data_IF_410120599283
#
_entry.id   IF_410120599283
#
_cell.length_a   1.000
_cell.length_b   1.000
_cell.length_c   1.000
_cell.angle_alpha   90.00
_cell.angle_beta   90.00
_cell.angle_gamma   90.00
#
_symmetry.space_group_name_H-M   'P 1'
#
loop_
_entity.id
_entity.type
_entity.pdbx_description
1 polymer ?
#
# COMPACT_ATOMS: atom_id res chain seq x y z
N UNK A 1 52.36 2.79 -8.99
CA UNK A 1 51.59 1.65 -9.80
C UNK A 1 49.85 2.09 -9.32
N UNK A 2 49.53 2.66 -7.92
CA UNK A 2 47.97 2.57 -7.64
C UNK A 2 47.38 3.65 -8.10
N UNK A 3 47.86 5.05 -8.25
CA UNK A 3 46.80 5.97 -8.68
C UNK A 3 46.19 5.94 -10.39
N UNK A 4 46.59 5.29 -11.50
CA UNK A 4 45.62 4.86 -12.61
C UNK A 4 45.22 3.82 -12.33
N UNK A 5 44.67 3.02 -11.39
CA UNK A 5 43.98 1.93 -11.26
C UNK A 5 42.43 2.03 -10.05
N UNK A 6 42.75 3.27 -9.41
CA UNK A 6 41.60 4.24 -8.56
C UNK A 6 40.94 4.92 -9.52
N UNK A 7 41.67 5.58 -10.85
CA UNK A 7 40.94 6.73 -11.44
C UNK A 7 39.74 5.74 -12.98
N UNK A 8 40.46 4.51 -12.76
CA UNK A 8 39.91 3.79 -14.07
C UNK A 8 38.53 3.23 -13.53
N UNK A 9 38.28 3.13 -12.23
CA UNK A 9 37.49 2.63 -11.02
C UNK A 9 36.38 3.04 -11.26
N UNK A 10 37.07 4.79 -10.53
CA UNK A 10 35.71 5.62 -10.14
C UNK A 10 35.35 6.17 -11.94
N UNK A 11 35.92 6.25 -12.87
CA UNK A 11 35.17 6.55 -14.26
C UNK A 11 34.15 5.31 -14.99
N UNK A 12 34.59 4.10 -14.54
CA UNK A 12 33.12 3.18 -14.64
C UNK A 12 32.49 3.52 -13.84
N UNK A 13 32.46 3.72 -12.41
CA UNK A 13 31.16 3.79 -11.54
C UNK A 13 30.53 5.04 -12.02
N UNK A 14 31.25 6.06 -12.94
CA UNK A 14 30.10 7.20 -13.04
C UNK A 14 30.15 7.19 -14.34
N UNK A 15 30.30 6.30 -15.17
CA UNK A 15 29.43 5.99 -16.26
C UNK A 15 28.34 5.07 -16.52
N UNK A 16 27.85 4.45 -15.56
CA UNK A 16 27.07 3.73 -14.94
C UNK A 16 25.84 4.46 -13.63
N UNK A 17 26.63 5.40 -13.26
CA UNK A 17 25.56 6.16 -12.36
C UNK A 17 24.93 7.28 -12.91
N UNK A 18 25.84 7.60 -14.35
CA UNK A 18 25.39 8.93 -14.73
C UNK A 18 23.87 8.96 -15.34
N UNK A 19 23.82 7.60 -16.30
CA UNK A 19 22.85 7.75 -17.06
C UNK A 19 21.46 7.30 -16.26
N UNK A 20 21.98 6.32 -15.02
CA UNK A 20 20.52 6.25 -14.38
C UNK A 20 19.99 7.48 -13.42
N UNK A 21 20.93 8.00 -12.85
CA UNK A 21 20.36 9.31 -12.28
C UNK A 21 19.88 10.30 -13.53
N UNK A 22 20.12 10.32 -14.54
CA UNK A 22 19.90 11.27 -15.59
C UNK A 22 18.43 10.35 -15.76
N UNK A 23 18.43 9.40 -16.31
CA UNK A 23 17.00 8.68 -16.37
C UNK A 23 16.26 9.12 -15.04
N UNK A 24 16.45 8.96 -13.60
CA UNK A 24 15.54 8.60 -12.78
C UNK A 24 15.14 10.66 -12.83
N UNK A 25 16.16 11.20 -12.85
CA UNK A 25 16.00 12.77 -12.97
C UNK A 25 14.71 13.17 -14.33
N UNK A 26 14.99 12.26 -15.56
CA UNK A 26 13.89 12.68 -16.44
C UNK A 26 12.40 12.37 -16.00
N UNK A 27 12.54 11.09 -15.72
CA UNK A 27 10.96 10.17 -15.57
C UNK A 27 10.45 10.53 -14.36
N UNK A 28 11.36 10.77 -13.14
CA UNK A 28 10.81 11.14 -11.60
C UNK A 28 10.45 12.82 -10.89
N UNK A 29 11.76 12.94 -11.59
CA UNK A 29 12.18 14.57 -10.90
C UNK A 29 11.67 15.42 -11.12
N UNK A 30 11.82 15.62 -12.78
CA UNK A 30 11.06 16.64 -13.87
C UNK A 30 9.52 16.43 -13.82
N UNK A 31 8.99 15.54 -14.01
CA UNK A 31 7.59 15.54 -13.99
C UNK A 31 7.06 15.96 -12.48
N UNK A 32 7.98 15.35 -11.47
CA UNK A 32 7.14 16.16 -10.00
C UNK A 32 7.00 17.97 -10.22
N UNK A 33 8.27 17.98 -10.75
CA UNK A 33 8.75 19.70 -10.61
C UNK A 33 7.78 20.34 -11.62
N UNK A 34 7.13 20.06 -12.89
CA UNK A 34 6.09 20.19 -13.52
C UNK A 34 4.72 19.80 -12.99
N UNK A 35 4.72 19.01 -12.64
CA UNK A 35 3.11 18.99 -10.99
C UNK A 35 3.21 19.96 -10.04
N UNK A 36 4.03 20.52 -9.86
CA UNK A 36 4.22 21.82 -8.79
C UNK A 36 4.10 22.95 -9.43
N UNK A 37 4.64 23.13 -11.06
CA UNK A 37 4.62 24.45 -11.29
C UNK A 37 3.11 24.22 -11.87
N UNK A 38 2.41 23.53 -12.49
CA UNK A 38 1.25 23.20 -13.07
C UNK A 38 0.18 23.38 -11.58
N UNK A 39 0.42 23.33 -10.21
CA UNK A 39 -0.58 23.61 -9.37
C UNK A 39 -1.14 24.60 -8.89
N UNK A 40 0.01 25.63 -9.53
CA UNK A 40 -0.80 27.17 -9.66
C UNK A 40 -1.35 27.85 -10.48
N UNK A 41 -1.28 26.79 -11.55
CA UNK A 41 -2.00 27.41 -12.77
C UNK A 41 -3.43 26.63 -12.77
N UNK A 42 -4.55 27.48 -14.20
CA UNK A 42 -5.56 26.89 -14.37
C UNK A 42 -5.30 25.30 -15.51
N UNK A 43 -4.04 25.08 -15.68
CA UNK A 43 -3.62 23.68 -17.16
C UNK A 43 -4.71 22.19 -16.92
N UNK A 44 -5.57 22.59 -18.00
CA UNK A 44 -6.23 21.06 -18.39
C UNK A 44 -5.54 19.93 -18.56
N UNK A 45 -4.41 20.47 -18.76
CA UNK A 45 -3.80 19.00 -19.42
C UNK A 45 -3.49 19.00 -20.94
N UNK A 46 -4.11 20.38 -21.77
CA UNK A 46 -3.75 20.62 -22.81
C UNK A 46 -3.77 21.89 -23.27
N UNK A 47 -3.19 23.04 -24.63
CA UNK A 47 -3.13 24.06 -24.78
C UNK A 47 -2.44 25.12 -23.33
N UNK A 48 -2.71 26.53 -23.66
CA UNK A 48 -2.03 27.68 -22.89
C UNK A 48 -2.70 27.66 -21.24
N UNK A 49 -2.32 27.92 -20.33
CA UNK A 49 -3.11 28.20 -19.10
C UNK A 49 -2.34 29.49 -18.68
N UNK A 50 -2.99 30.04 -17.48
CA UNK A 50 -2.83 31.14 -17.02
C UNK A 50 -2.35 30.80 -15.30
N UNK A 51 -1.59 31.71 -14.55
CA UNK A 51 -0.94 32.01 -13.16
C UNK A 51 -2.25 32.00 -12.56
N UNK A 52 -3.22 30.88 -11.58
CA UNK A 52 -4.22 31.42 -10.26
C UNK A 52 -3.50 31.44 -9.03
N UNK A 53 -1.92 31.34 -8.67
CA UNK A 53 -1.46 31.68 -7.79
C UNK A 53 -2.01 30.23 -6.17
N UNK A 54 -2.38 30.60 -5.34
CA UNK A 54 -2.96 29.76 -4.40
C UNK A 54 -4.32 29.03 -4.43
N UNK A 55 -5.24 29.17 -5.67
CA UNK A 55 -5.98 29.37 -5.73
C UNK A 55 -6.72 28.07 -5.91
N UNK A 56 -6.07 27.00 -6.18
CA UNK A 56 -6.62 25.51 -6.40
C UNK A 56 -6.10 25.14 -4.61
N UNK A 57 -5.49 25.59 -3.96
CA UNK A 57 -4.89 24.94 -2.66
C UNK A 57 -6.82 25.25 -2.13
N UNK A 58 -6.94 26.83 -1.85
CA UNK A 58 -7.97 26.87 -1.18
C UNK A 58 -9.31 25.99 -1.55
N UNK A 59 -9.42 26.43 -3.06
CA UNK A 59 -10.71 25.19 -3.23
C UNK A 59 -10.27 23.63 -3.01
N UNK A 60 -9.54 23.45 -2.80
CA UNK A 60 -9.45 21.84 -2.45
C UNK A 60 -9.73 21.61 -1.05
N UNK A 61 -9.70 22.55 0.01
CA UNK A 61 -10.42 22.63 1.40
C UNK A 61 -11.12 22.52 1.43
N UNK A 62 -12.13 23.23 -0.02
CA UNK A 62 -13.96 23.19 0.28
C UNK A 62 -14.52 22.35 -0.91
N UNK A 63 -13.74 21.33 -1.59
CA UNK A 63 -14.37 20.45 -2.27
C UNK A 63 -14.49 19.12 -1.22
N UNK A 64 -15.86 18.63 -1.38
CA UNK A 64 -16.78 17.64 -0.97
C UNK A 64 -16.06 16.10 -1.21
N UNK A 65 -15.94 16.70 -2.72
CA UNK A 65 -15.45 15.00 -2.90
C UNK A 65 -13.97 14.75 -3.00
N UNK A 66 -13.07 15.81 -3.18
CA UNK A 66 -11.92 16.28 -2.20
C UNK A 66 -11.61 15.45 -1.13
N UNK A 67 -12.48 15.98 0.05
CA UNK A 67 -12.53 15.71 1.42
C UNK A 67 -13.07 14.16 1.67
N UNK A 68 -14.20 13.77 0.58
CA UNK A 68 -14.79 12.41 0.39
C UNK A 68 -13.67 11.14 0.09
N UNK A 69 -12.32 11.74 -0.75
CA UNK A 69 -11.54 11.13 -1.35
C UNK A 69 -10.60 10.39 -0.26
N UNK A 70 -10.34 11.62 0.65
CA UNK A 70 -9.57 11.64 1.55
C UNK A 70 -9.86 10.34 2.60
N UNK A 71 -10.73 10.94 3.06
CA UNK A 71 -11.51 9.91 4.15
C UNK A 71 -11.56 8.35 3.92
N UNK A 72 -12.13 8.19 2.60
CA UNK A 72 -12.04 7.12 1.98
C UNK A 72 -10.45 6.46 2.03
N UNK A 73 -9.70 7.18 1.38
CA UNK A 73 -8.41 6.51 1.83
C UNK A 73 -7.79 6.34 2.68
N UNK A 74 -7.78 7.32 3.93
CA UNK A 74 -7.65 7.20 5.22
C UNK A 74 -8.23 6.03 5.80
N UNK A 75 -9.87 5.91 5.47
CA UNK A 75 -9.83 4.47 6.55
C UNK A 75 -9.82 3.17 5.54
N UNK A 76 -9.64 3.32 4.07
CA UNK A 76 -8.81 1.95 3.79
C UNK A 76 -7.31 1.84 3.90
N UNK A 77 -6.85 2.60 4.09
CA UNK A 77 -5.01 2.64 4.58
C UNK A 77 -5.19 1.49 6.33
N UNK A 78 -5.86 2.15 6.91
CA UNK A 78 -6.21 2.17 8.36
C UNK A 78 -6.52 0.50 8.56
N UNK A 79 -7.97 0.35 7.49
CA UNK A 79 -8.51 -1.42 8.13
C UNK A 79 -7.47 -1.97 7.15
N UNK A 80 -7.09 -1.96 6.25
CA UNK A 80 -6.42 -3.16 5.26
C UNK A 80 -5.12 -3.04 5.95
N UNK A 81 -4.13 -2.28 6.22
CA UNK A 81 -3.12 -2.35 7.35
C UNK A 81 -3.10 -3.60 8.51
N UNK A 82 -4.38 -3.30 9.09
CA UNK A 82 -4.38 -3.90 10.63
C UNK A 82 -5.04 -5.07 9.63
N UNK A 83 -5.65 -5.63 8.48
CA UNK A 83 -6.05 -6.51 8.07
C UNK A 83 -4.73 -8.13 7.86
N UNK A 84 -4.25 -6.84 7.06
CA UNK A 84 -2.99 -7.52 6.33
C UNK A 84 -1.84 -7.66 7.16
N UNK A 85 -1.64 -7.25 8.47
CA UNK A 85 -0.94 -7.20 9.27
C UNK A 85 -1.38 -8.20 10.85
N UNK A 86 -2.33 -8.43 10.66
CA UNK A 86 -2.55 -9.32 11.78
C UNK A 86 -2.75 -11.17 10.76
N UNK A 87 -3.10 -10.85 10.04
CA UNK A 87 -3.87 -12.40 9.08
C UNK A 87 -2.42 -13.05 8.67
N UNK A 88 -1.45 -11.94 8.15
CA UNK A 88 0.02 -12.23 7.76
C UNK A 88 0.96 -12.58 8.78
N UNK A 89 0.89 -11.99 10.29
CA UNK A 89 1.45 -12.29 11.45
C UNK A 89 1.11 -13.71 11.76
N UNK A 90 -0.41 -14.11 11.81
CA UNK A 90 -0.73 -15.75 12.20
C UNK A 90 -0.60 -16.60 11.12
N UNK A 91 -0.63 -16.40 9.92
CA UNK A 91 0.83 -16.93 8.53
C UNK A 91 1.76 -17.06 9.09
N UNK A 92 2.55 -16.70 9.07
CA UNK A 92 3.54 -16.50 8.98
C UNK A 92 4.19 -17.26 10.67
N UNK A 93 3.59 -17.43 11.67
CA UNK A 93 3.43 -18.23 12.64
C UNK A 93 3.37 -18.92 12.47
N UNK A 94 2.44 -19.40 11.91
CA UNK A 94 1.47 -21.50 11.74
C UNK A 94 2.97 -21.80 10.25
N UNK A 95 3.20 -20.96 9.76
CA UNK A 95 4.49 -21.48 8.84
C UNK A 95 5.61 -21.29 9.06
N UNK A 96 6.06 -20.73 10.12
CA UNK A 96 7.21 -21.34 10.60
C UNK A 96 7.02 -22.25 11.84
N UNK A 97 6.15 -22.79 11.88
CA UNK A 97 6.14 -24.44 12.67
C UNK A 97 6.14 -25.20 11.71
N UNK A 98 6.39 -26.57 12.56
CA UNK A 98 6.72 -27.80 12.13
C UNK A 98 5.74 -28.48 11.04
N UNK A 99 4.76 -27.92 9.99
CA UNK A 99 4.14 -28.42 9.64
C UNK A 99 4.40 -29.24 8.18
N UNK A 100 3.60 -29.83 7.67
CA UNK A 100 4.33 -30.78 6.57
C UNK A 100 3.05 -29.96 4.87
N UNK A 101 4.34 -30.21 4.21
CA UNK A 101 3.76 -29.06 2.89
C UNK A 101 3.76 -28.13 2.89
N UNK A 102 5.29 -26.88 3.55
CA UNK A 102 5.30 -26.00 4.19
C UNK A 102 5.85 -24.94 2.96
N UNK A 103 6.58 -25.60 1.76
CA UNK A 103 6.77 -25.62 0.20
C UNK A 103 5.70 -24.65 -0.32
N UNK A 104 4.59 -25.83 -0.48
CA UNK A 104 3.20 -26.27 -1.11
C UNK A 104 2.44 -24.49 -0.85
N UNK A 105 1.80 -24.51 0.73
CA UNK A 105 1.72 -23.50 1.42
C UNK A 105 1.75 -22.10 0.71
N UNK A 106 3.71 -22.25 0.98
CA UNK A 106 4.34 -21.09 0.64
C UNK A 106 4.13 -20.59 -0.73
N UNK A 107 3.72 -21.53 -1.73
CA UNK A 107 3.73 -21.35 -3.02
C UNK A 107 2.32 -20.48 -3.38
N UNK A 108 1.36 -21.20 -2.46
CA UNK A 108 -0.28 -21.03 -2.86
C UNK A 108 -0.38 -19.74 -2.59
N UNK A 109 -0.49 -19.40 -1.39
CA UNK A 109 0.00 -17.98 -0.83
C UNK A 109 0.23 -16.77 -1.17
N UNK A 110 1.46 -16.81 -1.90
CA UNK A 110 2.20 -16.06 -2.98
C UNK A 110 1.88 -15.38 -4.29
N UNK A 111 1.05 -16.48 -5.01
CA UNK A 111 0.62 -16.50 -6.10
C UNK A 111 -0.81 -15.09 -6.38
N UNK A 112 -1.35 -14.39 -5.19
CA UNK A 112 -2.18 -13.51 -5.19
C UNK A 112 -0.69 -12.26 -5.60
N UNK A 113 0.67 -12.29 -4.87
CA UNK A 113 1.30 -11.43 -5.05
C UNK A 113 2.45 -11.41 -6.73
N UNK A 114 1.97 -12.25 -7.27
CA UNK A 114 2.57 -12.27 -8.66
C UNK A 114 2.03 -11.69 -9.87
N UNK A 115 0.32 -11.53 -9.70
CA UNK A 115 -0.40 -11.02 -10.05
C UNK A 115 -0.73 -9.86 -10.28
N UNK A 116 -0.77 -8.70 -11.64
CA UNK A 116 -0.68 -7.85 -11.27
C UNK A 116 -2.18 -7.22 -10.89
N UNK A 117 -2.05 -6.00 -10.14
CA UNK A 117 -3.28 -5.23 -9.19
C UNK A 117 -4.17 -5.11 -10.34
N UNK A 118 -3.93 -4.45 -11.02
CA UNK A 118 -5.29 -4.66 -12.09
C UNK A 118 -6.16 -5.80 -12.21
N UNK A 119 -4.92 -6.65 -12.70
CA UNK A 119 -5.91 -8.11 -13.13
C UNK A 119 -6.61 -8.38 -12.09
N UNK A 120 -5.76 -8.84 -11.10
CA UNK A 120 -6.47 -9.12 -9.39
C UNK A 120 -7.88 -8.23 -9.91
N UNK A 121 -8.01 -7.17 -9.74
CA UNK A 121 -9.19 -5.99 -9.77
C UNK A 121 -10.15 -7.19 -10.38
N UNK A 122 -10.09 -7.07 -11.80
CA UNK A 122 -10.81 -7.00 -13.15
C UNK A 122 -11.24 -8.23 -12.40
N UNK A 123 -10.30 -9.52 -11.99
CA UNK A 123 -11.26 -11.06 -11.47
C UNK A 123 -11.74 -10.59 -10.26
N UNK A 124 -11.76 -10.19 -8.93
CA UNK A 124 -12.23 -10.05 -8.35
C UNK A 124 -13.62 -9.10 -8.30
N UNK A 125 -13.52 -7.88 -9.80
CA UNK A 125 -15.05 -7.48 -10.20
C UNK A 125 -15.72 -8.55 -10.40
N UNK A 126 -15.71 -9.12 -11.26
CA UNK A 126 -16.22 -10.38 -11.95
C UNK A 126 -16.91 -10.88 -10.54
N UNK A 127 -16.06 -11.55 -9.72
CA UNK A 127 -16.28 -12.36 -8.41
C UNK A 127 -17.59 -11.90 -8.21
N UNK A 128 -17.77 -10.97 -7.40
CA UNK A 128 -18.10 -9.61 -6.25
C UNK A 128 -19.51 -9.58 -7.17
N UNK A 129 -19.49 -9.12 -8.36
CA UNK A 129 -20.76 -9.27 -9.31
C UNK A 129 -21.48 -10.18 -9.62
N UNK A 130 -20.47 -11.25 -10.11
CA UNK A 130 -21.19 -12.33 -10.91
C UNK A 130 -21.53 -14.05 -9.95
N UNK A 131 -19.99 -14.30 -9.42
CA UNK A 131 -20.14 -15.65 -9.13
C UNK A 131 -20.61 -15.71 -7.49
N UNK A 132 -20.09 -14.24 -6.58
CA UNK A 132 -20.52 -14.41 -5.13
C UNK A 132 -22.33 -14.34 -5.06
N UNK A 133 -22.86 -13.28 -5.92
CA UNK A 133 -24.56 -13.53 -6.24
C UNK A 133 -25.01 -14.59 -6.34
N UNK A 134 -24.88 -15.53 -7.40
CA UNK A 134 -25.06 -16.48 -7.54
C UNK A 134 -24.98 -17.86 -6.33
N UNK A 135 -23.83 -17.93 -5.46
CA UNK A 135 -23.42 -18.65 -4.48
C UNK A 135 -24.73 -18.26 -3.66
N UNK A 136 -24.93 -16.94 -3.44
CA UNK A 136 -25.85 -16.60 -2.42
C UNK A 136 -27.50 -16.66 -2.89
N UNK A 137 -27.90 -17.17 -3.70
CA UNK A 137 -29.03 -17.38 -4.38
C UNK A 137 -29.05 -19.08 -4.41
N UNK A 138 -27.95 -19.97 -4.42
CA UNK A 138 -28.16 -21.29 -4.00
C UNK A 138 -27.88 -21.37 -2.81
N UNK A 139 -27.97 -20.36 -1.79
CA UNK A 139 -27.07 -20.66 0.07
C UNK A 139 -28.67 -20.09 0.41
N UNK A 140 -29.93 -19.28 -0.40
CA UNK A 140 -30.54 -18.76 -0.11
C UNK A 140 -30.76 -17.68 0.90
N UNK A 141 -29.05 -16.74 0.81
CA UNK A 141 -28.52 -15.61 1.30
C UNK A 141 -28.76 -14.33 1.31
N UNK A 142 -30.22 -13.87 1.08
CA UNK A 142 -30.29 -12.60 1.49
C UNK A 142 -29.28 -11.40 0.66
N UNK A 143 -27.87 -11.41 1.85
CA UNK A 143 -26.81 -10.44 1.78
C UNK A 143 -25.81 -10.53 0.28
N UNK A 144 -26.06 -11.63 0.41
CA UNK A 144 -24.66 -12.61 -0.86
C UNK A 144 -25.52 -12.36 -2.28
N UNK A 145 -26.93 -12.73 -2.16
CA UNK A 145 -27.55 -12.58 -3.89
C UNK A 145 -27.63 -11.16 -4.48
N UNK A 146 -26.42 -10.18 -3.33
CA UNK A 146 -26.62 -8.81 -4.79
C UNK A 146 -25.20 -8.79 -4.67
N UNK A 147 -25.27 -8.11 -5.88
CA UNK A 147 -23.33 -7.25 -5.88
C UNK A 147 -23.20 -6.57 -4.75
N UNK A 148 -21.81 -7.35 -4.18
CA UNK A 148 -21.49 -5.99 -3.37
C UNK A 148 -20.70 -4.80 -3.55
N UNK A 149 -20.44 -5.33 -5.01
CA UNK A 149 -20.21 -3.78 -5.59
C UNK A 149 -21.28 -2.50 -5.84
N UNK A 150 -21.73 -2.99 -5.93
CA UNK A 150 -23.68 -2.27 -5.90
C UNK A 150 -23.67 -1.39 -4.71
N UNK A 151 -23.15 -1.34 -3.87
CA UNK A 151 -23.46 -1.08 -2.48
C UNK A 151 -22.66 -0.46 -1.54
N UNK A 152 -22.79 0.79 -1.38
CA UNK A 152 -21.88 1.89 -1.16
C UNK A 152 -21.80 1.33 0.25
N UNK A 153 -21.94 1.06 0.92
CA UNK A 153 -21.85 0.12 2.24
C UNK A 153 -20.35 -1.19 2.60
N UNK A 154 -20.84 -1.84 1.09
CA UNK A 154 -20.05 -3.08 1.06
C UNK A 154 -19.21 -2.77 0.42
N UNK A 155 -18.93 -2.02 -1.00
CA UNK A 155 -18.02 -1.75 -1.91
C UNK A 155 -16.43 -1.35 -1.30
N UNK A 156 -16.70 -0.80 -0.60
CA UNK A 156 -15.34 -0.74 0.69
C UNK A 156 -14.75 -1.48 1.05
N UNK A 157 -15.53 -2.88 2.08
CA UNK A 157 -15.37 -3.88 2.42
C UNK A 157 -14.67 -4.71 0.91
N UNK A 158 -15.66 -5.05 0.06
CA UNK A 158 -14.45 -5.95 -1.24
C UNK A 158 -13.35 -5.21 -1.33
N UNK A 159 -13.38 -3.80 -1.03
CA UNK A 159 -11.89 -3.16 -1.62
C UNK A 159 -10.83 -3.70 -0.67
N UNK A 160 -11.04 -3.87 0.77
CA UNK A 160 -9.95 -4.17 1.91
C UNK A 160 -9.75 -5.36 1.51
N UNK A 161 -10.99 -6.14 0.88
CA UNK A 161 -10.76 -7.56 1.07
C UNK A 161 -9.78 -8.29 -0.17
N UNK A 162 -9.65 -7.17 -0.90
CA UNK A 162 -9.07 -7.54 -2.40
C UNK A 162 -7.51 -6.79 -2.64
N UNK A 163 -7.63 -5.65 -1.55
CA UNK A 163 -6.04 -5.40 -0.91
C UNK A 163 -5.78 -5.70 0.18
N UNK A 164 -5.68 -6.24 0.71
CA UNK A 164 -5.60 -7.31 1.69
C UNK A 164 -5.00 -8.75 1.10
N UNK A 165 -5.71 -9.51 0.80
CA UNK A 165 -5.46 -10.12 -0.16
C UNK A 165 -4.27 -10.45 -0.67
N UNK A 166 -4.11 -9.56 -1.83
CA UNK A 166 -2.74 -9.27 -2.22
C UNK A 166 -1.34 -8.81 -1.51
N UNK A 167 -1.93 -7.80 -0.40
CA UNK A 167 -0.95 -7.72 0.12
C UNK A 167 -0.22 -8.68 1.44
N UNK A 168 -1.39 -9.90 1.61
CA UNK A 168 -0.65 -10.81 2.79
C UNK A 168 0.54 -11.46 2.73
N UNK A 169 0.87 -12.22 1.39
CA UNK A 169 1.93 -13.02 0.58
C UNK A 169 2.98 -12.08 1.35
N UNK A 170 3.31 -10.77 0.69
CA UNK A 170 4.83 -10.08 1.15
C UNK A 170 4.88 -10.06 2.33
N UNK A 171 3.82 -9.72 2.74
CA UNK A 171 3.92 -9.74 5.08
C UNK A 171 4.29 -11.03 5.65
N UNK A 172 3.53 -11.69 5.27
CA UNK A 172 3.86 -12.74 5.50
C UNK A 172 5.29 -13.48 5.84
N UNK A 173 5.86 -13.26 4.74
CA UNK A 173 7.26 -13.39 4.06
C UNK A 173 8.54 -12.40 5.06
N UNK A 174 7.80 -11.68 5.51
CA UNK A 174 9.04 -10.47 6.03
C UNK A 174 8.72 -11.00 7.47
N UNK A 175 7.63 -11.50 7.74
CA UNK A 175 7.37 -11.72 9.16
C UNK A 175 8.13 -13.08 9.34
N UNK A 176 7.80 -14.00 8.39
CA UNK A 176 9.10 -15.08 8.67
C UNK A 176 10.23 -15.05 8.67
N UNK A 177 10.63 -13.99 7.86
CA UNK A 177 12.34 -13.74 7.88
C UNK A 177 12.51 -13.23 9.38
N UNK A 178 11.73 -12.51 9.99
CA UNK A 178 12.04 -12.05 11.49
C UNK A 178 12.06 -13.18 12.37
N UNK A 179 10.56 -14.12 12.23
CA UNK A 179 10.91 -15.12 13.15
C UNK A 179 12.24 -16.20 13.08
N UNK A 180 12.61 -16.26 12.03
CA UNK A 180 13.65 -17.13 11.93
C UNK A 180 15.50 -16.41 12.10
N UNK A 181 15.05 -15.02 12.38
CA UNK A 181 16.21 -14.19 13.31
C UNK A 181 16.22 -14.51 14.84
N UNK A 182 15.35 -15.06 15.40
CA UNK A 182 14.95 -15.56 16.80
C UNK A 182 15.95 -16.79 16.93
N UNK A 183 17.03 -16.58 18.26
CA UNK A 183 17.69 -17.83 18.76
C UNK A 183 17.14 -18.79 19.19
N UNK A 184 17.02 -20.26 18.83
CA UNK A 184 16.70 -21.57 19.42
C UNK A 184 16.45 -21.08 21.13
N UNK A 185 17.71 -20.30 21.55
CA UNK A 185 18.11 -20.49 22.86
C UNK A 185 17.14 -19.78 23.72
N UNK A 186 16.93 -18.78 23.44
CA UNK A 186 15.85 -17.63 23.98
C UNK A 186 14.33 -18.67 24.08
N UNK A 187 14.17 -19.72 22.99
CA UNK A 187 12.54 -20.23 23.16
C UNK A 187 12.96 -20.96 24.34
N UNK A 188 14.11 -22.08 24.33
CA UNK A 188 14.66 -23.16 25.58
C UNK A 188 14.16 -22.50 27.09
N UNK A 189 15.04 -21.45 27.56
CA UNK A 189 15.44 -20.73 28.14
C UNK A 189 13.73 -20.26 28.61
N UNK A 190 13.27 -19.16 27.52
CA UNK A 190 11.76 -19.28 28.29
C UNK A 190 10.62 -20.61 28.52
N UNK A 191 11.15 -21.52 27.83
CA UNK A 191 10.29 -22.66 28.28
C UNK A 191 10.78 -24.06 29.42
N UNK A 192 12.07 -23.13 29.99
CA UNK A 192 12.15 -23.49 31.56
C UNK A 192 11.94 -22.41 32.14
N UNK A 193 11.90 -21.34 32.11
CA UNK A 193 10.81 -20.03 32.64
C UNK A 193 9.35 -20.67 32.62
N UNK A 194 8.95 -21.40 32.41
CA UNK A 194 7.53 -21.44 32.06
C UNK A 194 6.74 -21.03 30.68
N UNK A 195 7.24 -20.24 30.22
CA UNK A 195 6.66 -19.31 29.09
C UNK A 195 5.90 -20.52 27.83
N UNK A 196 4.39 -19.90 27.67
CA UNK A 196 3.96 -21.40 26.96
C UNK A 196 2.92 -20.35 26.29
N UNK A 197 2.49 -20.78 24.71
CA UNK A 197 1.43 -20.17 24.43
C UNK A 197 1.45 -18.64 24.37
N UNK A 198 0.64 -18.44 24.44
CA UNK A 198 0.72 -16.56 24.79
C UNK A 198 1.20 -15.71 25.33
N UNK A 199 1.86 -16.49 26.01
CA UNK A 199 2.94 -15.88 27.27
C UNK A 199 3.93 -15.61 26.18
N UNK A 200 4.28 -17.05 25.46
CA UNK A 200 6.03 -17.06 24.97
C UNK A 200 5.91 -15.81 23.69
N UNK A 201 4.67 -15.79 23.02
CA UNK A 201 4.53 -14.46 21.50
C UNK A 201 4.58 -13.45 22.03
N UNK A 202 3.83 -13.19 23.35
CA UNK A 202 4.19 -11.76 24.01
C UNK A 202 5.21 -11.19 24.56
N UNK A 203 5.84 -12.07 25.34
CA UNK A 203 6.86 -11.56 25.98
C UNK A 203 8.39 -11.93 25.42
N UNK A 204 8.31 -12.97 24.25
CA UNK A 204 9.39 -13.62 24.02
C UNK A 204 9.53 -13.26 21.95
N UNK A 205 8.08 -14.02 21.48
CA UNK A 205 8.63 -13.71 20.51
C UNK A 205 7.88 -12.66 20.00
N UNK A 206 7.46 -11.84 20.20
CA UNK A 206 7.19 -10.57 19.44
C UNK A 206 7.99 -9.12 19.68
N UNK A 207 8.26 -9.05 21.16
CA UNK A 207 9.48 -7.92 21.16
C UNK A 207 10.59 -8.38 20.37
N UNK A 208 11.05 -9.50 20.05
CA UNK A 208 11.85 -9.95 19.10
C UNK A 208 11.76 -9.57 17.38
N UNK A 209 10.38 -9.76 16.83
CA UNK A 209 10.39 -9.10 15.34
C UNK A 209 9.89 -7.92 15.44
N UNK A 210 9.66 -6.95 16.54
CA UNK A 210 9.32 -5.55 16.58
C UNK A 210 9.85 -4.96 14.84
N UNK A 211 11.20 -5.32 14.49
CA UNK A 211 11.64 -4.36 13.57
C UNK A 211 11.22 -4.95 12.59
N UNK A 212 10.22 -5.65 12.29
CA UNK A 212 9.77 -6.64 10.84
C UNK A 212 8.52 -6.61 11.36
N UNK A 213 7.83 -6.58 12.35
CA UNK A 213 6.45 -5.36 12.33
C UNK A 213 6.16 -4.43 11.54
N UNK A 214 7.14 -3.46 12.22
CA UNK A 214 7.76 -1.64 11.87
C UNK A 214 7.72 -1.68 10.36
N UNK A 215 8.45 -2.44 9.98
CA UNK A 215 8.79 -2.52 8.29
C UNK A 215 7.35 -2.95 7.68
N UNK A 216 6.49 -4.06 8.13
CA UNK A 216 5.70 -4.30 7.48
C UNK A 216 4.22 -2.94 7.61
N UNK A 217 4.74 -2.61 8.66
CA UNK A 217 3.62 -1.53 8.82
C UNK A 217 3.77 -0.05 8.17
N UNK A 218 4.95 -0.05 7.55
CA UNK A 218 5.12 1.36 6.98
C UNK A 218 5.06 0.50 5.80
N UNK A 219 5.26 -0.20 5.31
CA UNK A 219 5.23 -0.71 3.53
C UNK A 219 3.30 -0.89 3.74
N UNK A 220 2.67 -1.11 4.32
CA UNK A 220 1.29 -1.54 4.13
C UNK A 220 0.73 0.26 4.11
N UNK A 221 0.69 1.12 4.75
CA UNK A 221 0.72 2.39 5.17
C UNK A 221 0.63 3.48 4.04
N UNK A 222 2.03 3.33 3.74
CA UNK A 222 2.38 3.47 2.36
C UNK A 222 1.75 3.15 0.94
N UNK A 223 1.24 1.38 0.84
CA UNK A 223 1.06 0.94 -0.30
C UNK A 223 -0.29 1.48 -0.28
N UNK A 224 -1.60 1.25 0.92
CA UNK A 224 -2.80 1.45 0.81
C UNK A 224 -3.18 3.13 0.82
N UNK A 225 -2.35 3.88 1.37
CA UNK A 225 -2.60 5.05 0.91
C UNK A 225 -2.37 5.46 -0.86
N UNK A 226 -1.88 4.91 -1.16
CA UNK A 226 -1.00 5.16 -2.86
C UNK A 226 -2.43 4.19 -3.89
N UNK A 227 -3.30 3.38 -2.86
CA UNK A 227 -3.78 2.67 -3.74
C UNK A 227 -4.82 3.23 -5.24
N UNK A 228 -4.44 2.52 -6.24
CA UNK A 228 -5.25 2.75 -7.70
C UNK A 228 -5.20 1.87 -8.40
N UNK A 229 -4.64 0.90 -8.23
CA UNK A 229 -4.80 -0.18 -9.73
C UNK A 229 -6.08 -0.88 -9.22
N UNK A 230 -6.01 -1.49 -8.02
CA UNK A 230 -7.60 -1.57 -7.52
C UNK A 230 -8.86 -0.97 -7.34
N UNK A 231 -8.65 0.25 -7.21
CA UNK A 231 -9.83 0.97 -7.55
C UNK A 231 -10.49 1.18 -8.85
N UNK A 232 -9.13 1.53 -9.53
CA UNK A 232 -9.78 1.28 -10.71
C UNK A 232 -9.63 0.18 -11.71
N UNK A 233 -9.46 -1.00 -11.51
CA UNK A 233 -9.98 -2.70 -11.70
C UNK A 233 -11.54 -2.63 -11.54
N UNK A 234 -11.51 -2.29 -10.20
CA UNK A 234 -12.91 -3.03 -9.21
C UNK A 234 -13.93 -2.28 -9.21
N UNK A 235 -13.64 -1.39 -8.88
CA UNK A 235 -15.09 -0.28 -8.99
C UNK A 235 -15.07 0.81 -9.53
N UNK A 236 -13.86 1.76 -9.71
CA UNK A 236 -13.76 2.74 -10.72
C UNK A 236 -14.17 4.06 -9.95
N UNK A 237 -14.29 3.48 -8.43
CA UNK A 237 -14.65 4.91 -7.66
C UNK A 237 -15.94 4.63 -7.03
N UNK A 238 -16.86 4.19 -7.87
CA UNK A 238 -18.39 3.87 -7.57
C UNK A 238 -18.69 2.82 -6.23
N UNK A 239 -19.75 2.79 -5.77
CA UNK A 239 -20.87 3.46 -6.13
C UNK A 239 -20.84 4.87 -5.67
N UNK A 240 -21.17 5.56 -6.18
CA UNK A 240 -21.68 6.88 -5.88
C UNK A 240 -20.42 7.56 -5.28
N UNK A 241 -19.15 7.45 -5.74
CA UNK A 241 -17.78 8.20 -5.22
C UNK A 241 -17.64 7.49 -4.16
N UNK A 242 -18.15 6.06 -3.28
CA UNK A 242 -18.00 6.12 -1.88
C UNK A 242 -16.81 5.27 -2.10
N UNK A 243 -16.03 4.58 -3.14
CA UNK A 243 -15.17 3.86 -3.05
C UNK A 243 -13.44 4.63 -3.73
N UNK A 244 -13.98 6.42 -4.31
CA UNK A 244 -12.73 6.57 -4.82
C UNK A 244 -11.67 7.39 -3.88
N UNK A 245 -10.58 6.57 -4.05
CA UNK A 245 -9.36 7.26 -3.43
C UNK A 245 -8.57 8.13 -4.10
N UNK A 246 -7.71 9.32 -3.48
CA UNK A 246 -7.09 10.08 -3.48
C UNK A 246 -6.15 9.72 -4.94
N UNK A 247 -5.92 8.81 -5.06
CA UNK A 247 -4.82 8.69 -6.23
C UNK A 247 -5.96 8.55 -7.30
N UNK A 248 -6.76 8.04 -7.51
CA UNK A 248 -7.80 7.59 -8.22
C UNK A 248 -8.50 8.95 -8.79
N UNK A 249 -8.81 10.05 -7.72
CA UNK A 249 -9.15 11.17 -7.97
C UNK A 249 -8.16 12.36 -8.84
N UNK A 250 -7.46 11.67 -8.11
CA UNK A 250 -6.19 12.80 -8.97
C UNK A 250 -6.04 12.08 -10.74
N UNK A 251 -6.08 10.88 -10.86
CA UNK A 251 -5.83 10.55 -12.22
C UNK A 251 -7.14 10.84 -12.96
N UNK A 252 -8.65 10.65 -12.47
CA UNK A 252 -9.80 10.81 -13.19
C UNK A 252 -10.24 12.28 -13.69
N UNK A 253 -9.85 12.74 -12.52
CA UNK A 253 -10.59 14.42 -13.05
C UNK A 253 -8.98 15.16 -13.27
N UNK A 254 -7.67 14.95 -13.38
CA UNK A 254 -6.23 15.26 -13.82
C UNK A 254 -6.73 15.15 -15.40
N UNK A 255 -6.41 13.89 -15.75
CA UNK A 255 -6.81 13.60 -17.46
C UNK A 255 -7.69 13.43 -18.11
N UNK A 256 -8.84 12.99 -17.83
CA UNK A 256 -10.28 12.84 -18.38
C UNK A 256 -11.01 13.95 -17.91
N UNK A 257 -10.83 14.69 -16.18
CA UNK A 257 -11.75 15.67 -16.40
C UNK A 257 -11.62 16.98 -16.91
N UNK A 258 -10.06 17.38 -17.31
CA UNK A 258 -9.43 18.55 -17.94
C UNK A 258 -9.26 19.85 -16.57
N UNK A 259 -9.28 19.26 -15.15
CA UNK A 259 -8.65 20.00 -14.17
C UNK A 259 -7.37 19.63 -13.69
N UNK A 260 -6.25 19.12 -14.35
CA UNK A 260 -4.69 19.19 -14.54
C UNK A 260 -4.56 20.38 -13.22
N UNK A 261 -4.41 21.53 -13.38
CA UNK A 261 -3.84 22.60 -12.32
C UNK A 261 -4.62 22.00 -11.08
N UNK A 262 -5.88 21.80 -11.14
CA UNK A 262 -6.00 21.73 -9.52
C UNK A 262 -5.96 20.48 -9.00
N UNK A 263 -5.66 19.21 -10.03
CA UNK A 263 -5.43 18.08 -9.81
C UNK A 263 -3.79 17.58 -8.75
N UNK A 264 -3.30 18.21 -9.49
CA UNK A 264 -1.51 18.93 -9.29
C UNK A 264 -1.61 19.11 -8.27
N UNK A 265 -2.16 20.29 -7.84
CA UNK A 265 -1.95 21.02 -6.14
C UNK A 265 -3.00 19.58 -5.25
N UNK A 266 -3.42 18.85 -5.16
CA UNK A 266 -4.35 17.87 -4.92
C UNK A 266 -2.94 16.65 -4.62
N UNK A 267 -2.10 16.65 -5.42
CA UNK A 267 -0.80 15.94 -5.49
C UNK A 267 -0.23 16.16 -4.75
N UNK A 268 0.54 17.30 -4.92
CA UNK A 268 1.09 18.15 -3.97
C UNK A 268 0.58 17.82 -2.38
N UNK A 269 -0.66 18.54 -1.84
CA UNK A 269 -0.64 18.21 -0.86
C UNK A 269 -0.58 16.33 -0.28
N UNK A 270 -1.37 15.34 -1.35
CA UNK A 270 -1.09 14.32 -0.82
C UNK A 270 0.05 13.95 -1.02
N UNK A 271 1.41 14.71 -1.73
CA UNK A 271 2.76 14.07 -0.95
C UNK A 271 3.01 14.64 0.28
N UNK A 272 2.86 15.69 0.35
CA UNK A 272 3.36 15.81 1.91
C UNK A 272 2.66 15.42 2.49
N UNK A 273 1.16 14.81 2.38
CA UNK A 273 0.52 14.15 3.47
C UNK A 273 1.43 13.05 3.91
N UNK A 274 1.30 12.08 3.02
CA UNK A 274 2.42 10.65 2.82
C UNK A 274 4.11 11.07 3.24
N UNK A 275 4.25 12.13 3.22
CA UNK A 275 5.80 12.04 3.47
C UNK A 275 5.55 12.76 5.23
N UNK A 276 4.78 13.48 5.72
CA UNK A 276 4.50 13.46 6.96
C UNK A 276 4.15 11.82 7.86
N UNK A 277 3.06 11.42 6.97
CA UNK A 277 2.90 10.21 8.23
C UNK A 277 4.07 9.39 7.90
N UNK A 278 4.98 9.15 7.25
CA UNK A 278 6.17 8.05 6.90
C UNK A 278 7.02 8.86 7.94
N UNK A 279 7.54 9.88 7.93
CA UNK A 279 8.57 10.55 8.85
C UNK A 279 7.96 10.05 10.27
N UNK A 280 6.72 10.78 10.81
CA UNK A 280 5.97 10.26 11.80
C UNK A 280 5.97 8.72 12.49
N UNK A 281 5.80 7.72 11.28
CA UNK A 281 6.03 6.10 11.45
C UNK A 281 7.09 5.52 12.09
N UNK A 282 8.26 6.42 11.05
CA UNK A 282 9.56 6.03 11.29
C UNK A 282 10.27 6.29 12.60
N UNK A 283 9.84 7.69 12.96
CA UNK A 283 9.98 8.43 14.41
C UNK A 283 9.58 7.44 15.49
N UNK A 284 8.38 6.97 15.37
CA UNK A 284 7.76 6.59 16.04
C UNK A 284 8.14 4.62 16.61
N UNK A 285 8.50 4.27 15.35
CA UNK A 285 8.98 2.76 15.58
C UNK A 285 10.47 2.91 15.49
N UNK A 286 11.09 3.78 15.52
CA UNK A 286 12.66 3.93 15.62
C UNK A 286 13.01 3.76 16.91
N UNK A 287 12.40 4.56 17.58
CA UNK A 287 11.91 4.40 19.53
C UNK A 287 11.99 3.14 19.66
N UNK A 288 11.12 2.91 19.60
CA UNK A 288 11.01 1.52 19.95
C UNK A 288 12.24 0.26 19.38
N UNK A 289 12.75 0.48 18.32
CA UNK A 289 13.92 -0.42 18.18
C UNK A 289 15.14 0.07 18.58
N UNK A 290 15.30 1.17 19.40
CA UNK A 290 16.67 1.71 20.53
C UNK A 290 16.14 1.24 21.41
N UNK A 291 15.08 0.93 22.12
CA UNK A 291 14.60 0.54 23.40
C UNK A 291 14.84 -1.15 23.74
N UNK A 292 15.08 -1.91 22.71
CA UNK A 292 15.18 -3.84 22.64
C UNK A 292 16.99 -4.04 22.61
#
# INVERSE_FOLDING_TARGET
MGKKSMSGRKMTFLLITIPIVALFFCFNTLPLIKGVIYSFTNFKGYGSFDWVGLRNYQDLFTDSRVGGSYLFTFKLAIVATIVTNVISLILALGLNSKIKFKSVFRGAYFIPNVLGALVVGYIFNYFFTYILPAFGEILGSKPLSSSMLSSTKMAWIAVVIVCAWQSIAMNTIIYISGLQTVPEDVYEAGAIDGATGWNKFRHLTFPLIIPFFSINMVLCVKNFLMVFDQIMALTKGGPAQSTESISYLIYNNGMSGGQFGFQSANAVIFFIVIVVISVMQLTITGKKEEQL
#
